data_IF_974242810181
#
_entry.id   IF_974242810181
#
_cell.length_a   1.000
_cell.length_b   1.000
_cell.length_c   1.000
_cell.angle_alpha   90.00
_cell.angle_beta   90.00
_cell.angle_gamma   90.00
#
_symmetry.space_group_name_H-M   'P 1'
#
loop_
_entity.id
_entity.type
_entity.pdbx_description
1 polymer ?
#
# COMPACT_ATOMS: atom_id res chain seq x y z
N UNK A 1 -19.38 20.62 -30.51
CA UNK A 1 -18.84 20.94 -29.36
C UNK A 1 -18.39 19.94 -28.94
N UNK A 2 -17.35 19.90 -28.07
CA UNK A 2 -16.54 18.44 -27.85
C UNK A 2 -16.91 18.22 -25.96
N UNK A 3 -17.67 17.32 -25.72
CA UNK A 3 -17.92 16.96 -23.86
C UNK A 3 -17.91 15.73 -24.11
N UNK A 4 -16.50 14.94 -23.91
CA UNK A 4 -16.30 14.19 -23.86
C UNK A 4 -14.98 13.32 -23.34
N UNK A 5 -14.04 14.64 -23.42
CA UNK A 5 -12.74 13.97 -22.71
C UNK A 5 -12.21 14.53 -21.42
N UNK A 6 -13.27 15.52 -20.82
CA UNK A 6 -13.13 16.01 -19.42
C UNK A 6 -13.08 14.22 -18.12
N UNK A 7 -14.13 13.86 -18.20
CA UNK A 7 -14.21 12.50 -17.52
C UNK A 7 -13.39 11.56 -17.80
N UNK A 8 -12.65 11.28 -18.34
CA UNK A 8 -11.21 10.46 -18.65
C UNK A 8 -10.34 11.14 -17.73
N UNK A 9 -9.96 11.87 -17.67
CA UNK A 9 -8.64 12.52 -16.73
C UNK A 9 -8.71 12.72 -15.56
N UNK A 10 -10.30 13.21 -15.24
CA UNK A 10 -9.86 13.54 -14.10
C UNK A 10 -9.74 12.37 -13.24
N UNK A 11 -10.80 10.90 -13.53
CA UNK A 11 -10.89 9.30 -13.43
C UNK A 11 -9.44 9.46 -12.75
N UNK A 12 -8.31 9.24 -14.30
CA UNK A 12 -7.18 8.83 -14.06
C UNK A 12 -6.37 9.39 -12.77
N UNK A 13 -6.58 11.16 -12.44
CA UNK A 13 -5.78 11.73 -11.75
C UNK A 13 -6.31 11.63 -10.51
N UNK A 14 -7.97 10.78 -10.17
CA UNK A 14 -8.20 10.64 -8.97
C UNK A 14 -7.63 9.25 -8.22
N UNK A 15 -7.68 8.08 -9.30
CA UNK A 15 -6.93 7.01 -9.51
C UNK A 15 -5.22 6.81 -8.80
N UNK A 16 -4.63 7.67 -9.66
CA UNK A 16 -3.62 8.43 -9.38
C UNK A 16 -3.08 8.58 -7.80
N UNK A 17 -3.94 9.51 -7.28
CA UNK A 17 -3.96 9.63 -6.12
C UNK A 17 -4.31 8.60 -4.99
N UNK A 18 -5.47 7.93 -5.26
CA UNK A 18 -5.85 7.22 -4.63
C UNK A 18 -4.57 5.74 -3.94
N UNK A 19 -3.88 5.75 -5.12
CA UNK A 19 -2.97 4.99 -5.32
C UNK A 19 -1.40 5.32 -4.28
N UNK A 20 -1.24 6.42 -4.66
CA UNK A 20 -0.20 7.15 -3.95
C UNK A 20 -1.00 7.09 -2.37
N UNK A 21 -2.18 7.50 -1.71
CA UNK A 21 -2.28 7.71 -0.30
C UNK A 21 -2.11 6.12 -0.37
N UNK A 22 -2.63 4.94 -1.15
CA UNK A 22 -2.84 3.34 -0.45
C UNK A 22 -1.42 2.93 -0.33
N UNK A 23 -0.05 3.51 -1.01
CA UNK A 23 1.23 3.24 -0.71
C UNK A 23 2.01 3.84 0.49
N UNK A 24 1.43 5.22 0.71
CA UNK A 24 1.89 6.09 2.08
C UNK A 24 1.20 5.45 3.35
N UNK A 25 -0.45 4.38 3.06
CA UNK A 25 0.04 3.58 4.08
C UNK A 25 0.37 2.41 4.32
N UNK A 26 0.68 1.47 3.00
CA UNK A 26 1.56 0.31 3.22
C UNK A 26 2.96 0.96 3.59
N UNK A 27 3.62 1.83 3.08
CA UNK A 27 4.93 1.74 3.92
C UNK A 27 5.09 2.36 5.10
N UNK A 28 4.37 3.06 5.50
CA UNK A 28 3.95 3.77 7.29
C UNK A 28 3.64 2.10 7.78
N UNK A 29 2.99 1.21 7.62
CA UNK A 29 2.98 -0.13 7.97
C UNK A 29 3.96 -1.15 8.01
N UNK A 30 4.71 -1.01 6.91
CA UNK A 30 6.08 -1.49 7.07
C UNK A 30 6.90 -1.28 7.97
N UNK A 31 7.01 0.00 8.20
CA UNK A 31 7.82 0.94 8.83
C UNK A 31 7.43 0.25 10.73
N UNK A 32 6.50 0.40 10.98
CA UNK A 32 6.09 0.03 12.19
C UNK A 32 6.40 -1.17 12.29
N UNK A 33 6.22 -2.16 11.38
CA UNK A 33 6.47 -3.78 11.38
C UNK A 33 7.54 -3.94 11.78
N UNK A 34 8.88 -3.03 10.83
CA UNK A 34 9.76 -2.77 11.17
C UNK A 34 10.67 -2.69 12.72
N UNK A 35 10.00 -1.45 13.16
CA UNK A 35 10.40 -0.74 14.51
C UNK A 35 10.30 -2.04 15.75
N UNK A 36 8.99 -2.31 15.39
CA UNK A 36 8.28 -3.80 16.02
C UNK A 36 9.82 -4.73 16.45
N UNK A 37 10.06 -4.92 15.39
CA UNK A 37 11.10 -5.86 15.20
C UNK A 37 12.27 -5.55 15.55
N UNK A 38 12.92 -4.68 15.41
CA UNK A 38 13.81 -4.17 15.87
C UNK A 38 14.02 -3.86 17.56
N UNK A 39 12.88 -3.78 18.28
CA UNK A 39 12.79 -4.02 19.63
C UNK A 39 13.25 -5.54 20.49
N UNK A 40 14.38 -5.69 20.83
CA UNK A 40 14.97 -6.58 20.91
C UNK A 40 14.79 -6.86 22.62
N UNK A 41 14.24 -6.32 22.93
CA UNK A 41 13.96 -6.42 24.90
C UNK A 41 13.21 -7.39 25.41
N UNK A 42 12.94 -8.09 26.40
CA UNK A 42 12.12 -8.89 26.61
C UNK A 42 12.36 -10.33 26.92
N UNK A 43 11.48 -11.45 27.01
CA UNK A 43 11.16 -12.57 27.13
C UNK A 43 10.94 -13.29 26.16
N UNK A 44 11.18 -14.37 25.65
CA UNK A 44 10.70 -15.19 24.48
C UNK A 44 9.24 -15.06 24.43
N UNK A 45 8.52 -15.35 25.39
CA UNK A 45 7.09 -14.75 24.67
C UNK A 45 6.60 -13.46 24.24
N UNK A 46 7.10 -12.24 24.91
CA UNK A 46 7.28 -10.89 24.43
C UNK A 46 7.43 -11.00 22.82
N UNK A 47 8.78 -11.33 22.26
CA UNK A 47 9.33 -11.56 20.95
C UNK A 47 8.61 -12.39 20.31
N UNK A 48 7.87 -13.77 20.59
CA UNK A 48 6.62 -13.80 19.78
C UNK A 48 5.36 -13.25 19.52
N UNK A 49 4.96 -12.50 20.58
CA UNK A 49 3.68 -11.74 20.28
C UNK A 49 4.36 -10.45 19.68
N UNK A 50 5.55 -9.92 19.63
CA UNK A 50 5.69 -8.62 18.59
C UNK A 50 5.82 -9.19 17.29
N UNK A 51 6.66 -10.31 16.98
CA UNK A 51 6.69 -11.01 15.74
C UNK A 51 5.24 -11.43 15.08
N UNK A 52 4.16 -11.97 15.64
CA UNK A 52 2.85 -11.94 15.16
C UNK A 52 2.27 -10.34 15.26
N UNK A 53 2.44 -9.67 15.44
CA UNK A 53 1.83 -8.38 15.80
C UNK A 53 2.95 -7.70 14.40
N UNK A 54 3.84 -7.75 13.85
CA UNK A 54 4.85 -7.52 12.51
C UNK A 54 4.31 -8.33 11.63
N UNK A 55 4.00 -9.28 11.75
CA UNK A 55 3.46 -10.18 10.70
C UNK A 55 1.74 -9.60 10.30
N UNK A 56 1.01 -9.27 10.72
CA UNK A 56 -0.27 -8.56 11.11
C UNK A 56 -0.13 -7.39 10.13
N UNK A 57 0.70 -6.31 10.88
CA UNK A 57 1.03 -5.32 9.73
C UNK A 57 1.45 -5.31 8.67
N UNK A 58 2.65 -6.41 8.29
CA UNK A 58 2.79 -6.58 6.55
C UNK A 58 1.96 -7.08 6.07
N UNK A 59 0.82 -7.98 6.74
CA UNK A 59 -0.54 -8.42 6.05
C UNK A 59 -1.01 -6.95 5.41
N UNK A 60 -1.66 -6.40 6.74
CA UNK A 60 -2.18 -4.85 6.41
C UNK A 60 -1.42 -4.19 5.22
N UNK A 61 -0.39 -4.02 5.47
CA UNK A 61 0.37 -3.53 4.34
C UNK A 61 0.33 -3.86 3.14
N UNK A 62 0.78 -5.22 2.57
CA UNK A 62 0.54 -6.10 1.20
C UNK A 62 -0.93 -5.62 1.03
N UNK A 63 -2.14 -5.71 1.49
CA UNK A 63 -3.53 -5.23 1.32
C UNK A 63 -3.42 -4.17 0.84
N UNK A 64 -2.87 -3.09 1.39
CA UNK A 64 -2.69 -1.60 0.84
C UNK A 64 -1.90 -1.71 -0.70
N UNK A 65 -0.82 -2.35 -0.63
CA UNK A 65 -0.71 -2.48 -2.23
C UNK A 65 -1.01 -3.33 -2.89
N UNK A 66 -2.24 -3.84 -2.75
CA UNK A 66 -3.08 -4.88 -3.68
C UNK A 66 -3.67 -3.65 -4.01
N UNK A 67 -4.23 -2.96 -3.22
CA UNK A 67 -5.44 -1.58 -3.50
C UNK A 67 -4.63 -0.67 -4.10
N UNK A 68 -3.00 -0.12 -4.24
CA UNK A 68 -2.48 0.97 -5.01
C UNK A 68 -2.43 0.20 -6.45
N UNK A 69 -2.34 -1.39 -6.27
CA UNK A 69 -1.66 -1.73 -7.91
C UNK A 69 -3.38 -1.56 -8.46
N UNK A 70 -4.13 -1.79 -7.83
CA UNK A 70 -5.31 -1.91 -8.58
C UNK A 70 -5.94 -0.64 -9.02
N UNK A 71 -5.18 0.50 -8.33
CA UNK A 71 -5.39 1.77 -9.03
C UNK A 71 -4.39 2.85 -9.80
N UNK A 72 -3.68 1.71 -10.57
CA UNK A 72 -2.48 2.05 -11.42
C UNK A 72 -3.26 1.89 -12.38
N UNK A 73 -3.15 2.23 -13.59
CA UNK A 73 -3.06 2.60 -15.00
C UNK A 73 -2.20 1.19 -15.41
N UNK A 74 -3.02 -0.21 -16.31
CA UNK A 74 -2.56 -0.75 -16.76
C UNK A 74 -2.36 -0.39 -18.10
N UNK A 75 -0.62 -0.36 -17.94
CA UNK A 75 0.27 -0.10 -19.28
C UNK A 75 -0.37 -1.16 -20.31
N UNK A 76 -1.46 -1.30 -20.74
CA UNK A 76 -0.75 -2.52 -21.85
C UNK A 76 -1.17 -1.64 -23.17
N UNK A 77 -0.54 -0.84 -23.62
CA UNK A 77 0.41 0.13 -24.53
C UNK A 77 1.86 -0.17 -24.72
N UNK A 78 2.20 -1.13 -23.95
CA UNK A 78 3.60 -1.73 -24.43
C UNK A 78 4.18 -2.79 -25.58
N UNK A 79 2.59 -3.37 -26.19
CA UNK A 79 2.88 -4.30 -27.50
C UNK A 79 2.35 -3.73 -28.57
N UNK A 80 3.36 -3.25 -30.12
CA UNK A 80 2.42 -3.14 -31.18
C UNK A 80 3.83 -3.32 -31.62
#
# INVERSE_FOLDING_TARGET
>A
MRRRQFTMLAMDENSTAKARWARGKAASLYQQARELEQDRGGDWRARARRKAGAARLRSEATRYDRIASRFEPFDDDQAA
#
